data_IF_061099232306
#
_entry.id   IF_061099232306
#
_cell.length_a   1.000
_cell.length_b   1.000
_cell.length_c   1.000
_cell.angle_alpha   90.00
_cell.angle_beta   90.00
_cell.angle_gamma   90.00
#
_symmetry.space_group_name_H-M   'P 1'
#
loop_
_entity.id
_entity.type
_entity.pdbx_description
1 polymer ?
#
# COMPACT_ATOMS: atom_id res chain seq x y z
N UNK A 1 8.51 -11.92 -7.16
CA UNK A 1 9.59 -10.90 -7.48
C UNK A 1 11.01 -10.20 -6.99
N UNK A 2 11.43 -9.66 -6.87
CA UNK A 2 12.34 -8.96 -6.65
C UNK A 2 12.55 -7.76 -6.49
N UNK A 3 12.75 -7.25 -5.06
CA UNK A 3 12.25 -5.22 -5.24
C UNK A 3 13.58 -4.71 -4.44
N UNK A 4 14.53 -3.99 -5.83
CA UNK A 4 15.86 -2.94 -5.03
C UNK A 4 15.01 -2.13 -4.06
N UNK A 5 15.66 -1.82 -2.71
CA UNK A 5 15.50 -0.58 -1.77
C UNK A 5 16.13 0.32 -2.05
N UNK A 6 16.18 1.64 -2.65
CA UNK A 6 16.97 2.28 -2.63
C UNK A 6 16.66 3.01 -1.87
N UNK A 7 17.82 3.43 -1.28
CA UNK A 7 17.64 4.63 0.02
C UNK A 7 18.41 6.13 -0.92
N UNK A 8 17.77 6.82 -0.73
CA UNK A 8 18.07 8.44 -1.10
C UNK A 8 17.67 9.63 -0.05
N UNK A 9 17.05 8.71 1.14
CA UNK A 9 17.22 9.67 2.81
C UNK A 9 18.75 10.02 3.10
N UNK A 10 18.73 11.09 3.64
CA UNK A 10 20.21 11.85 4.50
C UNK A 10 20.25 11.76 5.50
N UNK A 11 18.79 11.03 6.52
CA UNK A 11 18.31 11.11 7.70
C UNK A 11 18.52 9.17 8.13
N UNK A 12 18.06 8.23 7.20
CA UNK A 12 17.90 7.17 7.46
C UNK A 12 19.30 6.62 7.22
N UNK A 13 20.30 5.99 7.92
CA UNK A 13 21.48 4.94 7.49
C UNK A 13 20.96 3.74 6.97
N UNK A 14 21.89 3.16 5.96
CA UNK A 14 21.96 2.09 5.32
C UNK A 14 21.67 0.66 6.20
N UNK A 15 22.73 1.34 7.58
CA UNK A 15 21.91 -0.33 8.67
C UNK A 15 20.69 -0.41 9.39
N UNK A 16 20.10 0.93 9.34
CA UNK A 16 18.83 0.51 10.08
C UNK A 16 17.58 -0.19 8.71
N UNK A 17 17.64 0.73 7.57
CA UNK A 17 17.20 0.53 6.32
C UNK A 17 17.51 -1.10 5.99
N UNK A 18 18.43 -1.57 6.15
CA UNK A 18 18.82 -3.64 6.36
C UNK A 18 18.25 -4.01 7.33
N UNK A 19 17.95 -3.67 8.62
CA UNK A 19 17.36 -4.35 9.56
C UNK A 19 15.80 -4.58 9.33
N UNK A 20 14.72 -2.78 8.69
CA UNK A 20 13.69 -2.78 8.20
C UNK A 20 13.14 -4.34 7.20
N UNK A 21 15.01 -4.07 6.12
CA UNK A 21 14.56 -4.64 5.37
C UNK A 21 14.39 -6.67 5.69
N UNK A 22 15.05 -6.92 6.29
CA UNK A 22 15.30 -8.10 6.71
C UNK A 22 14.06 -8.52 7.33
N UNK A 23 13.07 -7.63 8.08
CA UNK A 23 12.26 -7.77 9.28
C UNK A 23 11.29 -8.04 7.88
N UNK A 24 10.84 -6.81 7.23
CA UNK A 24 9.92 -7.37 5.75
C UNK A 24 10.14 -8.39 5.06
N UNK A 25 11.19 -8.64 4.64
CA UNK A 25 11.65 -10.23 3.69
C UNK A 25 10.77 -11.57 4.84
N UNK A 26 11.03 -11.49 6.00
CA UNK A 26 10.26 -12.58 7.18
C UNK A 26 9.21 -12.27 7.11
N UNK A 27 8.34 -11.05 7.28
CA UNK A 27 6.98 -11.15 7.06
C UNK A 27 6.50 -11.58 5.32
N UNK A 28 7.31 -10.82 4.31
CA UNK A 28 6.77 -11.45 3.16
C UNK A 28 6.92 -13.43 3.35
N UNK A 29 7.80 -14.25 3.67
CA UNK A 29 8.29 -15.16 3.01
C UNK A 29 7.36 -16.34 4.59
N UNK A 30 7.33 -15.43 5.80
CA UNK A 30 6.47 -16.37 6.37
C UNK A 30 5.10 -16.14 7.15
N UNK A 31 5.32 -14.59 7.19
CA UNK A 31 3.65 -14.32 7.28
C UNK A 31 2.63 -14.54 5.94
N UNK A 32 2.99 -13.81 4.96
CA UNK A 32 2.00 -13.76 4.13
C UNK A 32 2.21 -14.66 3.04
N UNK A 33 3.19 -15.02 2.53
CA UNK A 33 3.33 -16.13 1.62
C UNK A 33 2.64 -17.36 1.81
N UNK A 34 2.51 -17.83 3.09
CA UNK A 34 1.26 -19.42 3.44
C UNK A 34 -0.16 -19.34 2.92
N UNK A 35 -0.29 -17.77 2.83
CA UNK A 35 -1.85 -17.21 2.77
C UNK A 35 -2.29 -16.96 1.21
N UNK A 36 -1.32 -16.39 0.59
CA UNK A 36 -1.14 -15.60 -0.84
C UNK A 36 -0.74 -16.57 -1.83
N UNK A 37 -0.08 -17.33 -1.17
CA UNK A 37 0.71 -18.04 -2.43
C UNK A 37 1.53 -17.28 -3.47
N UNK A 38 1.21 -16.25 -3.53
CA UNK A 38 2.47 -15.14 -4.05
C UNK A 38 3.32 -14.39 -3.18
N UNK A 39 4.75 -14.25 -3.74
CA UNK A 39 5.64 -13.10 -2.47
C UNK A 39 7.08 -12.53 -3.71
N UNK A 40 7.38 -11.84 -2.65
CA UNK A 40 8.98 -11.16 -3.21
C UNK A 40 10.06 -11.51 -2.08
N UNK A 41 10.98 -10.69 -2.57
CA UNK A 41 12.12 -10.35 -1.74
C UNK A 41 12.80 -8.60 -1.86
N UNK A 42 13.00 -8.66 -0.75
CA UNK A 42 13.49 -6.65 -0.92
C UNK A 42 14.96 -6.88 -0.76
N UNK A 43 15.73 -6.42 -1.22
CA UNK A 43 16.96 -6.91 -1.03
C UNK A 43 17.92 -5.10 -1.24
N UNK A 44 18.39 -4.42 -0.25
CA UNK A 44 18.66 -2.63 -0.18
C UNK A 44 20.02 -2.87 -1.30
N UNK A 45 19.72 -1.69 -2.05
CA UNK A 45 20.52 -1.45 -3.22
C UNK A 45 21.22 -0.34 -2.95
N UNK A 46 22.98 -0.44 -2.99
CA UNK A 46 23.92 -0.13 -2.63
C UNK A 46 24.28 1.29 -4.11
N UNK A 47 23.11 1.33 -4.67
CA UNK A 47 23.45 2.38 -6.44
C UNK A 47 22.94 3.73 -5.85
N UNK A 48 23.19 4.22 -4.55
CA UNK A 48 22.36 5.34 -4.24
C UNK A 48 23.32 6.47 -2.92
N UNK A 49 25.19 6.11 -3.02
CA UNK A 49 25.59 6.59 -2.06
C UNK A 49 25.54 8.29 -3.18
N UNK A 50 24.85 8.74 -2.10
CA UNK A 50 25.05 10.35 -2.18
C UNK A 50 24.18 10.69 -3.17
N UNK A 51 23.42 11.12 -3.53
CA UNK A 51 22.73 11.90 -4.91
C UNK A 51 23.48 13.01 -5.17
N UNK A 52 24.10 13.30 -6.21
CA UNK A 52 24.57 14.78 -6.40
C UNK A 52 23.61 16.22 -6.50
N UNK A 53 23.76 17.18 -6.52
CA UNK A 53 22.75 17.87 -5.80
C UNK A 53 21.63 18.36 -7.04
N UNK A 54 22.21 17.48 -8.18
CA UNK A 54 21.04 17.39 -9.67
C UNK A 54 20.29 16.41 -9.85
N UNK A 55 19.98 15.47 -8.20
CA UNK A 55 19.19 13.96 -8.38
C UNK A 55 18.31 14.08 -7.67
N UNK A 56 18.13 15.55 -7.15
CA UNK A 56 16.53 15.84 -6.43
C UNK A 56 15.66 15.37 -6.90
N UNK A 57 15.24 14.67 -8.07
CA UNK A 57 14.62 14.49 -8.14
C UNK A 57 14.54 12.73 -8.76
N UNK A 58 14.13 11.74 -8.49
CA UNK A 58 13.98 10.83 -8.50
C UNK A 58 13.40 10.30 -9.88
N UNK A 59 14.07 9.71 -10.72
CA UNK A 59 13.22 9.44 -12.10
C UNK A 59 13.20 8.15 -11.95
N UNK A 60 11.80 8.24 -12.81
CA UNK A 60 10.88 6.64 -12.74
C UNK A 60 11.70 5.83 -13.13
N UNK A 61 12.00 4.66 -12.32
CA UNK A 61 12.90 3.40 -12.59
C UNK A 61 12.86 2.85 -13.76
N UNK A 62 13.49 2.72 -15.05
CA UNK A 62 13.63 2.35 -16.20
C UNK A 62 14.87 0.85 -15.90
N UNK A 63 13.98 -0.31 -16.22
CA UNK A 63 14.79 -1.32 -15.70
C UNK A 63 14.85 -2.27 -17.04
N UNK A 64 15.39 -2.04 -18.20
CA UNK A 64 15.69 -2.67 -19.65
C UNK A 64 16.04 -3.91 -19.07
N UNK A 65 15.30 -5.05 -19.69
CA UNK A 65 16.01 -6.33 -19.44
C UNK A 65 15.38 -7.04 -18.26
N UNK A 66 14.94 -6.05 -17.04
CA UNK A 66 14.44 -7.11 -15.57
C UNK A 66 13.04 -6.84 -15.34
N UNK A 67 11.92 -7.08 -16.65
CA UNK A 67 10.49 -7.51 -16.54
C UNK A 67 10.22 -8.19 -15.37
N UNK A 68 9.30 -7.60 -14.36
CA UNK A 68 9.07 -8.58 -13.29
C UNK A 68 9.97 -8.13 -11.35
N UNK A 69 11.18 -7.06 -11.78
CA UNK A 69 11.20 -6.81 -10.25
C UNK A 69 10.80 -5.34 -10.79
N UNK A 70 11.23 -5.33 -9.08
CA UNK A 70 10.51 -3.20 -8.68
C UNK A 70 11.53 -3.18 -8.46
N UNK A 71 10.70 -1.61 -7.77
CA UNK A 71 12.31 -0.57 -6.75
C UNK A 71 11.19 0.00 -5.98
N UNK A 72 11.60 0.14 -4.73
CA UNK A 72 11.11 0.81 -3.98
C UNK A 72 12.35 2.12 -3.44
N UNK A 73 11.96 3.43 -3.08
CA UNK A 73 12.62 4.31 -2.98
C UNK A 73 12.37 5.05 -0.94
N UNK A 74 13.54 5.02 -0.83
CA UNK A 74 13.10 5.93 0.47
C UNK A 74 13.65 7.15 0.18
N UNK A 75 12.79 8.38 0.48
CA UNK A 75 13.03 9.45 0.44
C UNK A 75 13.16 10.38 1.73
N UNK A 76 13.31 11.44 2.20
CA UNK A 76 13.06 12.63 2.80
C UNK A 76 11.50 12.88 2.88
N UNK A 77 11.25 14.29 1.37
CA UNK A 77 10.38 14.30 1.31
C UNK A 77 9.45 13.96 0.52
N UNK A 78 7.92 14.11 0.72
CA UNK A 78 6.96 13.92 0.05
C UNK A 78 7.18 14.55 -1.47
N UNK A 79 6.71 13.55 -2.84
CA UNK A 79 6.94 13.67 -3.77
C UNK A 79 5.41 14.58 -3.78
N UNK A 80 4.13 13.75 -3.21
CA UNK A 80 3.14 14.13 -3.14
C UNK A 80 2.53 14.40 -1.54
N UNK A 81 2.04 15.78 -1.57
CA UNK A 81 1.32 16.10 -0.35
C UNK A 81 1.42 15.12 1.00
N UNK A 82 1.66 15.38 1.83
CA UNK A 82 0.99 14.51 2.96
C UNK A 82 1.08 12.64 3.26
N UNK A 83 1.06 12.32 2.28
CA UNK A 83 1.59 10.34 1.96
C UNK A 83 2.96 10.07 2.59
N UNK A 84 2.66 8.91 3.26
CA UNK A 84 3.33 8.09 4.01
C UNK A 84 4.10 7.61 2.88
N UNK A 85 3.42 7.02 1.83
CA UNK A 85 4.37 5.84 0.63
C UNK A 85 3.02 5.93 -0.37
N UNK A 86 3.41 5.44 -1.51
CA UNK A 86 2.83 4.91 -2.72
C UNK A 86 3.53 3.86 -3.55
N UNK A 87 2.62 3.15 -4.39
CA UNK A 87 3.30 1.90 -5.41
C UNK A 87 2.29 2.95 -6.80
N UNK A 88 3.20 2.53 -7.09
CA UNK A 88 2.40 2.44 -9.21
C UNK A 88 3.08 1.59 -10.49
N UNK A 89 2.68 1.53 -11.43
CA UNK A 89 3.51 0.97 -12.91
C UNK A 89 3.45 2.38 -13.56
N UNK A 90 5.25 2.25 -14.16
CA UNK A 90 5.58 2.99 -15.09
C UNK A 90 5.08 2.65 -16.14
N UNK A 91 5.08 4.09 -17.30
CA UNK A 91 4.64 3.79 -18.65
C UNK A 91 5.64 2.70 -19.96
N UNK A 92 6.42 1.93 -19.07
CA UNK A 92 7.78 0.72 -19.39
C UNK A 92 7.47 -0.20 -18.61
N UNK A 93 6.05 -0.14 -18.03
CA UNK A 93 5.50 -1.66 -17.26
C UNK A 93 6.65 -2.03 -15.78
N UNK A 94 6.86 -1.39 -14.99
CA UNK A 94 7.91 -1.18 -13.99
C UNK A 94 7.07 -0.48 -12.89
N UNK A 95 7.51 -1.81 -12.05
CA UNK A 95 6.73 -1.83 -10.66
C UNK A 95 7.41 -0.67 -9.74
N UNK A 96 6.97 0.46 -9.19
CA UNK A 96 8.10 0.95 -8.14
C UNK A 96 7.12 1.70 -6.99
N UNK A 97 7.83 2.11 -5.93
CA UNK A 97 7.17 2.95 -4.85
C UNK A 97 7.86 3.42 -4.23
N UNK A 98 7.59 4.39 -3.23
CA UNK A 98 8.18 5.09 -2.65
C UNK A 98 7.52 5.44 -0.91
N UNK A 99 8.34 5.63 -0.27
CA UNK A 99 8.03 5.95 0.99
C UNK A 99 8.96 7.22 1.49
N UNK A 100 7.94 8.25 2.14
CA UNK A 100 8.67 9.39 2.54
C UNK A 100 8.89 9.50 4.52
N UNK A 101 9.95 9.55 4.55
CA UNK A 101 10.27 10.01 5.81
C UNK A 101 9.52 10.76 6.58
N UNK A 102 9.61 12.06 6.19
CA UNK A 102 9.26 13.08 6.51
C UNK A 102 7.40 13.41 6.86
N UNK A 103 6.69 12.44 6.31
CA UNK A 103 5.44 12.32 6.36
C UNK A 103 5.15 11.17 7.33
N UNK A 104 6.57 10.29 7.47
CA UNK A 104 6.28 8.94 8.81
C UNK A 104 6.48 9.61 10.20
N UNK A 105 5.14 9.11 10.96
CA UNK A 105 5.76 9.48 13.03
C UNK A 105 6.33 8.06 13.66
N UNK A 106 5.34 7.89 14.22
CA UNK A 106 5.46 6.64 15.09
C UNK A 106 4.07 5.44 15.08
N UNK A 107 4.08 4.75 15.60
CA UNK A 107 3.31 3.62 15.16
C UNK A 107 3.22 3.04 13.94
N UNK A 108 1.68 3.09 13.91
CA UNK A 108 1.19 2.97 12.57
C UNK A 108 1.26 3.80 11.39
N UNK A 109 1.80 5.10 11.93
CA UNK A 109 2.24 5.51 11.19
C UNK A 109 3.74 5.99 11.02
N UNK A 110 4.44 4.82 11.34
CA UNK A 110 6.05 4.97 11.09
C UNK A 110 6.62 4.66 9.86
N UNK A 111 7.86 4.97 9.63
CA UNK A 111 8.63 4.91 8.37
C UNK A 111 8.50 3.30 8.43
N UNK A 112 9.26 2.37 9.11
CA UNK A 112 9.25 0.64 8.91
C UNK A 112 7.52 0.15 8.51
N UNK A 113 6.53 0.78 9.03
CA UNK A 113 5.43 0.28 9.13
C UNK A 113 4.87 0.81 7.37
N UNK A 114 4.95 2.13 6.72
CA UNK A 114 4.65 2.60 5.61
C UNK A 114 6.11 1.72 4.81
N UNK A 115 6.85 1.13 4.86
CA UNK A 115 7.61 0.62 4.47
C UNK A 115 7.51 -1.11 3.91
N UNK A 116 7.16 -1.50 5.06
CA UNK A 116 5.71 -2.83 5.09
C UNK A 116 4.69 -3.03 4.28
N UNK A 117 3.91 -1.78 4.22
CA UNK A 117 2.78 -1.46 3.50
C UNK A 117 3.07 -1.86 2.34
N UNK A 118 3.86 -0.60 1.53
CA UNK A 118 3.88 -0.30 0.46
C UNK A 118 5.00 -1.88 -0.50
N UNK A 119 5.60 -2.42 0.58
CA UNK A 119 6.03 -3.58 -0.36
C UNK A 119 5.11 -4.55 -0.42
N UNK A 120 3.65 -4.62 0.84
CA UNK A 120 2.80 -6.08 0.70
C UNK A 120 1.89 -5.44 -0.68
N UNK A 121 1.60 -4.01 -0.68
CA UNK A 121 0.74 -3.85 -1.94
C UNK A 121 1.52 -4.14 -3.09
N UNK A 122 2.41 -3.42 -3.20
CA UNK A 122 3.51 -3.78 -4.56
C UNK A 122 3.64 -5.15 -4.61
N UNK A 123 3.67 -6.06 -3.99
CA UNK A 123 3.74 -7.25 -4.60
C UNK A 123 2.25 -7.88 -4.87
N UNK A 124 0.87 -7.53 -4.12
CA UNK A 124 -0.31 -8.08 -4.72
C UNK A 124 -1.05 -7.13 -5.70
N UNK A 125 -0.49 -6.06 -6.45
CA UNK A 125 -0.68 -4.94 -7.41
C UNK A 125 0.34 -4.45 -7.58
N UNK A 126 1.21 -5.34 -8.55
CA UNK A 126 2.55 -4.44 -8.81
C UNK A 126 2.62 -3.01 -9.70
N UNK A 127 1.48 -2.89 -10.54
CA UNK A 127 0.86 -1.90 -11.31
C UNK A 127 -0.20 -1.15 -11.02
N UNK A 128 -0.40 -1.31 -10.01
CA UNK A 128 -2.33 -0.42 -9.60
C UNK A 128 -2.92 -0.04 -10.43
N UNK A 129 -3.51 -1.66 -10.76
CA UNK A 129 -4.37 -1.34 -11.88
C UNK A 129 -5.19 -2.92 -11.55
N UNK A 130 -5.46 -3.78 -10.41
CA UNK A 130 -6.05 -4.59 -10.20
C UNK A 130 -7.31 -3.93 -9.52
N UNK A 131 -8.79 -4.41 -10.11
CA UNK A 131 -9.90 -4.04 -8.84
C UNK A 131 -10.46 -5.74 -8.71
N UNK A 132 -11.09 -5.41 -7.47
CA UNK A 132 -11.96 -7.09 -7.11
C UNK A 132 -13.34 -6.31 -6.92
N UNK A 133 -14.12 -7.00 -7.61
CA UNK A 133 -15.83 -7.11 -7.70
C UNK A 133 -16.18 -7.36 -5.82
N UNK A 134 -17.26 -6.24 -5.75
CA UNK A 134 -17.64 -6.48 -3.96
C UNK A 134 -18.65 -5.91 -3.38
N UNK A 135 -19.23 -5.70 -2.51
CA UNK A 135 -20.67 -5.00 -2.11
C UNK A 135 -20.19 -3.51 -1.76
N UNK A 136 -20.66 -2.65 -2.11
CA UNK A 136 -20.66 -1.25 -2.13
C UNK A 136 -20.88 -0.97 -0.77
N UNK A 137 -20.00 0.09 0.11
CA UNK A 137 -19.77 -0.13 1.56
C UNK A 137 -20.98 0.11 2.64
N UNK A 138 -21.84 1.09 1.31
CA UNK A 138 -23.12 1.66 2.55
C UNK A 138 -24.22 1.10 1.64
N UNK A 139 -24.40 0.29 0.59
CA UNK A 139 -25.37 -0.86 0.00
C UNK A 139 -25.03 -1.61 -0.34
N UNK A 140 -24.99 -3.19 0.53
CA UNK A 140 -24.49 -4.30 0.33
C UNK A 140 -24.88 -5.25 -0.81
N UNK A 141 -26.61 -4.35 -1.64
CA UNK A 141 -27.08 -4.84 -2.59
C UNK A 141 -26.53 -4.77 -3.53
N UNK A 142 -25.61 -4.03 -3.75
CA UNK A 142 -25.03 -3.32 -4.76
C UNK A 142 -23.42 -3.82 -5.15
N UNK A 143 -22.97 -4.01 -6.57
CA UNK A 143 -21.52 -4.62 -6.49
C UNK A 143 -20.72 -3.27 -7.15
N UNK A 144 -19.60 -2.40 -6.58
CA UNK A 144 -18.59 -2.17 -6.92
C UNK A 144 -17.54 -2.68 -7.32
N UNK A 145 -16.45 -1.78 -7.81
CA UNK A 145 -14.97 -2.82 -7.96
C UNK A 145 -13.92 -1.38 -6.69
N UNK A 146 -13.72 -2.24 -5.76
CA UNK A 146 -12.63 -2.05 -4.87
C UNK A 146 -11.19 -2.12 -5.53
N UNK A 147 -10.66 -1.58 -5.12
CA UNK A 147 -9.13 -1.58 -5.29
C UNK A 147 -8.28 -2.80 -4.95
N UNK A 148 -7.71 -3.58 -5.55
CA UNK A 148 -6.53 -4.44 -4.92
C UNK A 148 -5.77 -4.32 -4.18
N UNK A 149 -6.05 -3.48 -2.75
CA UNK A 149 -5.08 -3.33 -1.80
C UNK A 149 -5.42 -4.11 -0.37
N UNK A 150 -4.51 -4.78 -0.28
CA UNK A 150 -4.14 -5.88 0.99
C UNK A 150 -3.76 -5.11 2.33
N UNK A 151 -4.00 -3.84 2.69
CA UNK A 151 -3.18 -2.96 3.58
C UNK A 151 -4.31 -2.36 4.27
N UNK A 152 -4.82 -1.52 3.20
CA UNK A 152 -5.42 -0.07 3.29
C UNK A 152 -6.53 -0.32 4.67
N UNK A 153 -7.60 -1.24 4.39
CA UNK A 153 -8.59 -1.90 5.03
C UNK A 153 -8.18 -2.15 6.92
N UNK A 154 -6.60 -2.10 7.35
CA UNK A 154 -5.83 -2.66 8.16
C UNK A 154 -5.03 -1.84 9.01
N UNK A 155 -4.80 -0.46 7.95
CA UNK A 155 -3.88 0.26 7.83
C UNK A 155 -3.51 0.90 9.34
N UNK A 156 -3.98 0.78 10.17
CA UNK A 156 -4.21 1.41 11.66
C UNK A 156 -3.59 0.16 12.56
N UNK A 157 -3.35 -1.46 12.43
CA UNK A 157 -3.18 -2.26 12.75
C UNK A 157 -1.52 -2.44 12.43
N UNK A 158 -0.44 -2.69 13.34
CA UNK A 158 0.77 -3.38 12.76
C UNK A 158 0.96 -3.85 14.38
N UNK A 159 2.11 -5.08 13.81
CA UNK A 159 2.67 -5.69 14.53
C UNK A 159 4.50 -5.68 14.61
N UNK A 160 4.84 -6.83 15.71
CA UNK A 160 6.08 -6.70 15.86
C UNK A 160 7.02 -7.80 14.78
N UNK A 161 8.17 -7.57 14.32
CA UNK A 161 9.21 -8.71 13.74
C UNK A 161 10.08 -8.57 14.63
N UNK A 162 11.14 -8.98 14.88
CA UNK A 162 12.61 -8.90 16.07
C UNK A 162 12.77 -7.47 15.81
N UNK A 163 11.73 -6.91 16.59
CA UNK A 163 11.59 -5.41 17.23
C UNK A 163 11.44 -4.11 16.42
N UNK A 164 11.13 -4.61 14.57
CA UNK A 164 10.60 -3.76 13.49
C UNK A 164 9.22 -3.85 13.64
N UNK A 165 8.43 -2.91 13.92
CA UNK A 165 7.00 -2.56 13.15
C UNK A 165 6.36 -2.75 12.44
N UNK A 166 6.03 -3.43 11.75
CA UNK A 166 5.27 -3.85 10.44
C UNK A 166 4.13 -4.04 10.49
N UNK A 167 3.14 -3.48 9.05
CA UNK A 167 1.77 -3.19 8.56
C UNK A 167 1.39 -4.94 9.02
N UNK A 168 -0.27 -5.00 9.27
CA UNK A 168 -0.91 -5.41 9.16
C UNK A 168 -1.46 -6.04 8.11
N UNK A 169 -1.90 -7.50 7.40
CA UNK A 169 -2.92 -7.13 5.83
C UNK A 169 -4.16 -7.77 6.15
N UNK A 170 -4.79 -7.80 4.52
CA UNK A 170 -6.00 -8.71 4.54
C UNK A 170 -5.59 -10.20 4.14
N UNK A 171 -6.24 -10.86 4.73
CA UNK A 171 -6.33 -12.62 4.12
C UNK A 171 -7.51 -12.87 2.87
N UNK A 172 -7.51 -13.47 2.20
CA UNK A 172 -7.83 -13.98 0.84
C UNK A 172 -9.60 -13.80 0.96
N UNK A 173 -9.85 -14.51 2.37
CA UNK A 173 -11.02 -13.97 2.48
C UNK A 173 -11.91 -12.70 2.76
N UNK A 174 -11.06 -11.96 3.03
CA UNK A 174 -11.29 -10.13 3.04
C UNK A 174 -12.34 -10.41 1.91
N UNK A 175 -11.97 -10.69 0.96
CA UNK A 175 -12.58 -10.26 -0.64
C UNK A 175 -13.57 -11.48 -1.11
N UNK A 176 -13.64 -12.19 0.32
CA UNK A 176 -15.00 -12.98 0.17
C UNK A 176 -16.37 -12.58 -0.28
N UNK A 177 -17.50 -13.06 -1.31
CA UNK A 177 -18.79 -12.48 -1.18
C UNK A 177 -19.43 -12.77 -0.01
N UNK A 178 -19.37 -13.98 0.62
CA UNK A 178 -20.03 -14.26 1.89
C UNK A 178 -19.00 -14.55 3.20
N UNK A 179 -19.28 -14.46 4.76
CA UNK A 179 -18.58 -14.53 5.41
C UNK A 179 -18.46 -15.90 5.48
N UNK A 180 -17.56 -16.48 6.33
CA UNK A 180 -17.27 -17.83 6.39
C UNK A 180 -16.86 -17.60 8.20
N UNK A 181 -18.01 -19.00 8.85
CA UNK A 181 -17.83 -19.21 10.69
C UNK A 181 -16.23 -19.40 11.04
N UNK A 182 -16.25 -18.43 11.78
CA UNK A 182 -14.24 -18.57 12.36
C UNK A 182 -13.08 -18.56 11.30
N UNK A 183 -14.08 -17.82 9.45
CA UNK A 183 -12.55 -17.41 9.20
C UNK A 183 -11.84 -16.02 9.49
N UNK A 184 -10.69 -16.33 9.53
CA UNK A 184 -9.46 -15.02 9.80
C UNK A 184 -9.30 -14.02 8.14
N UNK A 185 -9.91 -12.70 8.51
CA UNK A 185 -10.13 -11.86 7.03
C UNK A 185 -8.86 -11.06 7.27
N UNK A 186 -7.82 -10.69 8.63
CA UNK A 186 -6.80 -10.23 8.38
C UNK A 186 -5.78 -11.10 9.31
N UNK A 187 -4.18 -10.59 9.02
CA UNK A 187 -3.11 -11.25 9.62
C UNK A 187 -3.36 -11.65 11.16
N UNK A 188 -3.85 -10.88 11.61
CA UNK A 188 -3.57 -10.39 12.95
C UNK A 188 -4.96 -11.04 13.95
N UNK A 189 -6.02 -11.04 12.91
CA UNK A 189 -7.31 -11.91 13.38
C UNK A 189 -7.73 -11.20 14.34
N UNK A 190 -8.50 -9.85 13.71
CA UNK A 190 -8.82 -9.21 15.42
C UNK A 190 -10.36 -9.69 15.61
N UNK A 191 -10.50 -9.56 16.63
CA UNK A 191 -11.76 -9.98 17.42
C UNK A 191 -12.25 -8.81 17.88
N UNK A 192 -12.96 -7.85 17.03
CA UNK A 192 -13.89 -6.99 17.56
C UNK A 192 -15.38 -7.43 17.64
N UNK A 193 -16.01 -7.27 18.98
CA UNK A 193 -16.16 -7.58 20.25
C UNK A 193 -16.89 -9.36 19.05
N UNK A 194 -15.79 -9.87 19.20
CA UNK A 194 -15.84 -11.89 19.15
C UNK A 194 -16.20 -12.16 17.45
N UNK A 195 -16.12 -11.57 16.82
CA UNK A 195 -16.15 -11.44 14.79
C UNK A 195 -14.64 -11.27 14.26
N UNK A 196 -14.47 -11.94 13.23
CA UNK A 196 -12.90 -11.57 12.56
C UNK A 196 -13.69 -10.39 11.54
N UNK A 197 -12.45 -9.66 11.22
CA UNK A 197 -13.24 -8.94 10.21
C UNK A 197 -14.11 -9.18 8.37
N UNK A 198 -15.28 -8.34 8.96
CA UNK A 198 -15.99 -8.47 7.88
C UNK A 198 -15.25 -8.88 6.25
N UNK A 199 -15.75 -9.73 5.49
CA UNK A 199 -15.33 -9.40 4.10
C UNK A 199 -15.76 -7.63 3.59
N UNK A 200 -14.68 -7.16 2.84
CA UNK A 200 -14.68 -5.60 1.91
C UNK A 200 -15.43 -4.66 3.22
N UNK A 201 -14.66 -4.53 4.74
CA UNK A 201 -15.19 -3.95 5.90
C UNK A 201 -13.67 -3.40 6.21
N UNK A 202 -13.60 -2.48 7.10
CA UNK A 202 -12.63 -1.75 7.46
C UNK A 202 -12.53 -1.86 9.15
N UNK A 203 -11.18 -2.07 9.62
CA UNK A 203 -10.78 -1.95 11.03
C UNK A 203 -10.39 -0.08 11.27
N UNK A 204 -10.36 -0.44 12.61
CA UNK A 204 -10.16 1.33 13.23
C UNK A 204 -8.70 1.46 12.47
N UNK A 205 -8.50 2.70 12.15
CA UNK A 205 -7.76 3.09 11.21
C UNK A 205 -7.65 2.88 9.78
N UNK A 206 -8.37 2.11 9.18
CA UNK A 206 -8.45 1.95 8.17
C UNK A 206 -9.58 2.29 7.01
N UNK A 207 -9.25 2.60 5.86
CA UNK A 207 -10.00 2.63 4.41
C UNK A 207 -10.09 1.81 3.86
N UNK A 208 -11.04 2.41 2.75
CA UNK A 208 -11.37 1.84 0.76
C UNK A 208 -11.45 2.63 0.18
N UNK A 209 -10.84 2.28 -0.71
CA UNK A 209 -11.14 3.12 -2.08
C UNK A 209 -11.93 2.08 -3.25
N UNK A 210 -13.40 2.60 -3.77
CA UNK A 210 -13.66 2.15 -4.47
C UNK A 210 -14.06 3.10 -5.58
N UNK A 211 -14.53 1.98 -7.05
CA UNK A 211 -15.01 2.84 -8.39
C UNK A 211 -16.36 2.37 -8.27
N UNK A 212 -17.94 3.00 -8.22
CA UNK A 212 -18.96 2.99 -8.83
C UNK A 212 -19.17 3.37 -10.10
N UNK A 213 -19.69 2.73 -11.09
CA UNK A 213 -19.59 3.01 -12.31
C UNK A 213 -21.00 3.81 -12.19
N UNK A 214 -21.76 4.02 -10.98
CA UNK A 214 -23.54 4.54 -11.54
C UNK A 214 -23.50 6.00 -10.90
N UNK A 215 -21.82 5.97 -10.37
CA UNK A 215 -21.90 7.70 -9.45
C UNK A 215 -21.60 8.97 -10.64
N UNK A 216 -22.23 10.09 -10.32
CA UNK A 216 -22.02 11.09 -11.20
C UNK A 216 -20.36 11.18 -11.92
N UNK A 217 -19.65 11.39 -13.16
CA UNK A 217 -18.86 11.42 -13.88
C UNK A 217 -17.55 12.12 -13.10
N UNK A 218 -16.83 11.83 -12.39
CA UNK A 218 -15.68 12.37 -11.67
C UNK A 218 -15.79 12.22 -10.77
N UNK A 219 -16.58 11.60 -9.79
CA UNK A 219 -16.79 10.93 -8.70
C UNK A 219 -17.10 9.21 -8.67
N UNK A 220 -16.65 8.83 -9.74
CA UNK A 220 -16.91 7.37 -9.43
C UNK A 220 -15.76 6.78 -8.34
N UNK A 221 -14.64 7.36 -7.94
CA UNK A 221 -13.95 7.07 -7.43
C UNK A 221 -14.30 7.25 -5.96
N UNK A 222 -14.44 6.85 -4.79
CA UNK A 222 -14.99 6.96 -3.40
C UNK A 222 -14.17 6.72 -2.26
N UNK A 223 -13.39 7.01 -1.61
CA UNK A 223 -13.40 6.49 -0.62
C UNK A 223 -14.21 6.62 0.38
N UNK A 224 -13.90 5.43 1.05
CA UNK A 224 -14.68 4.96 2.30
C UNK A 224 -14.04 4.70 3.87
N UNK A 225 -14.09 5.24 5.14
CA UNK A 225 -13.87 5.32 6.13
C UNK A 225 -15.42 5.70 7.40
N UNK A 226 -14.38 5.20 8.39
CA UNK A 226 -15.82 5.47 9.49
C UNK A 226 -15.02 7.22 9.53
N UNK A 227 -16.44 8.09 9.69
CA UNK A 227 -16.53 9.33 9.57
C UNK A 227 -15.86 9.63 10.34
N UNK A 228 -15.90 9.49 12.32
CA UNK A 228 -15.37 9.18 13.40
C UNK A 228 -13.95 9.19 13.63
N UNK A 229 -13.46 8.05 12.41
CA UNK A 229 -11.89 7.56 12.87
C UNK A 229 -11.17 8.89 12.24
N UNK A 230 -10.30 9.38 13.01
CA UNK A 230 -9.23 10.78 12.57
C UNK A 230 -8.42 10.31 12.10
N UNK A 231 -7.82 8.81 12.10
CA UNK A 231 -6.10 8.44 11.61
C UNK A 231 -7.22 8.38 10.42
N UNK A 232 -8.31 7.74 9.91
CA UNK A 232 -8.56 7.05 8.65
C UNK A 232 -8.81 8.36 7.70
N UNK A 233 -9.42 9.23 8.22
CA UNK A 233 -9.95 10.37 7.71
C UNK A 233 -8.70 10.97 7.32
N UNK A 234 -7.22 11.17 7.74
CA UNK A 234 -6.14 12.01 7.79
C UNK A 234 -5.40 10.98 6.98
N UNK A 235 -5.33 9.82 6.63
CA UNK A 235 -4.75 9.00 5.69
C UNK A 235 -5.25 8.87 4.22
N UNK A 236 -6.96 9.08 4.32
CA UNK A 236 -7.75 9.59 3.21
C UNK A 236 -7.65 10.58 2.05
N UNK A 237 -7.37 11.70 3.36
CA UNK A 237 -7.07 13.19 2.69
C UNK A 237 -5.76 13.23 2.44
N UNK A 238 -4.85 12.53 2.50
CA UNK A 238 -3.61 12.66 2.13
C UNK A 238 -3.69 11.73 0.84
N UNK A 239 -4.05 10.90 0.53
CA UNK A 239 -4.17 9.49 -0.52
C UNK A 239 -5.03 10.42 -1.84
N UNK A 240 -6.21 11.35 -1.03
CA UNK A 240 -6.69 12.20 -2.46
C UNK A 240 -6.07 13.28 -2.81
N UNK A 241 -5.28 13.84 -2.41
CA UNK A 241 -4.72 15.30 -2.46
C UNK A 241 -3.26 14.82 -3.31
N UNK A 242 -2.85 13.46 -2.86
CA UNK A 242 -1.85 12.93 -4.18
C UNK A 242 -2.22 12.54 -5.12
N UNK A 243 -3.86 11.76 -5.53
CA UNK A 243 -3.89 11.33 -6.38
C UNK A 243 -4.25 12.62 -7.68
N UNK A 244 -5.44 13.64 -6.83
CA UNK A 244 -5.38 14.87 -7.80
C UNK A 244 -3.90 15.53 -8.26
N UNK A 245 -3.08 15.52 -7.44
CA UNK A 245 -1.38 16.06 -7.57
C UNK A 245 -0.87 15.23 -8.80
N UNK A 246 -1.61 14.32 -8.80
CA UNK A 246 -0.68 12.67 -9.48
C UNK A 246 -1.44 12.73 -11.24
N UNK A 247 -1.37 13.96 -12.25
CA UNK A 247 -1.44 13.52 -13.82
C UNK A 247 -1.39 12.00 -13.91
N UNK A 248 -0.52 11.12 -13.68
CA UNK A 248 0.30 9.64 -13.79
C UNK A 248 -0.55 9.14 -13.18
N UNK A 249 -1.46 8.85 -12.56
CA UNK A 249 -2.53 7.50 -12.57
C UNK A 249 -3.08 6.39 -13.68
N UNK A 250 -2.13 5.33 -14.07
CA UNK A 250 -3.04 5.09 -15.16
C UNK A 250 -4.89 4.72 -14.80
N UNK A 251 -5.26 4.86 -14.23
CA UNK A 251 -6.58 4.99 -13.53
C UNK A 251 -7.27 6.37 -14.60
N UNK A 252 -6.80 7.59 -13.61
CA UNK A 252 -7.25 8.90 -14.39
C UNK A 252 -6.90 9.11 -15.81
N UNK A 253 -6.37 8.60 -16.08
CA UNK A 253 -6.08 8.70 -17.45
C UNK A 253 -6.79 7.63 -18.45
N UNK A 254 -7.72 6.61 -18.02
CA UNK A 254 -8.20 5.84 -18.70
C UNK A 254 -9.97 6.61 -18.59
N UNK A 255 -10.26 7.70 -17.77
CA UNK A 255 -11.76 8.25 -17.61
C UNK A 255 -11.93 9.11 -18.71
N UNK A 256 -10.87 9.37 -19.31
CA UNK A 256 -10.83 10.88 -19.91
C UNK A 256 -10.99 10.57 -21.68
N UNK A 257 -11.56 9.09 -22.09
CA UNK A 257 -10.87 8.30 -23.59
C UNK A 257 -12.24 7.48 -23.29
N UNK A 258 -13.63 7.37 -23.20
CA UNK A 258 -14.62 6.58 -23.46
C UNK A 258 -15.83 7.46 -24.01
#
# INVERSE_FOLDING_TARGET
MLISVVNRSRGLNDADLQKAVRAVNRQLEEDFYPHWQFGARLRVDSAGRMPAQRDRQVDLPTLPGRRGDAVLYILDKPTMDGTEGYHDGNNADVPFGFVFLDACTEGADSWTVALSHEAIELVGDPLNNLLVQGPHPLDHRQLVFHQFELCDAVSGDCYEIEGVTVQNFVLPGWFARKPVDGARNDFLGRVEPGQSLAPFSIAPGGYLMFWDERAPEGKKWTPHFDTGDGMAGRKVADKVAGKMASKLSRVARRCHHG
#
